data_IF_530457684958
#
_entry.id   IF_530457684958
#
_cell.length_a   1.000
_cell.length_b   1.000
_cell.length_c   1.000
_cell.angle_alpha   90.00
_cell.angle_beta   90.00
_cell.angle_gamma   90.00
#
_symmetry.space_group_name_H-M   'P 1'
#
loop_
_entity.id
_entity.type
_entity.pdbx_description
1 polymer ?
#
# COMPACT_ATOMS: atom_id res chain seq x y z
N UNK A 1 4.33 15.03 -32.18
CA UNK A 1 4.15 13.85 -32.06
C UNK A 1 3.90 13.49 -30.36
N UNK A 2 2.59 13.74 -29.50
CA UNK A 2 2.20 13.56 -28.58
C UNK A 2 2.49 11.65 -28.38
N UNK A 3 3.39 11.07 -27.58
CA UNK A 3 3.31 10.05 -27.34
C UNK A 3 2.17 9.21 -26.79
N UNK A 4 1.16 8.81 -27.25
CA UNK A 4 -0.03 7.91 -26.82
C UNK A 4 0.59 6.77 -25.77
N UNK A 5 0.55 7.49 -24.39
CA UNK A 5 1.16 6.58 -23.22
C UNK A 5 -0.94 5.60 -23.39
N UNK A 6 -0.42 4.31 -23.33
CA UNK A 6 -1.45 3.17 -22.60
C UNK A 6 -2.29 3.68 -21.40
N UNK A 7 -3.59 3.61 -21.24
CA UNK A 7 -3.90 4.08 -20.39
C UNK A 7 -3.38 3.33 -18.60
N UNK A 8 -2.92 2.16 -18.86
CA UNK A 8 -1.96 1.31 -17.41
C UNK A 8 -1.01 1.83 -17.31
N UNK A 9 0.22 2.31 -18.28
CA UNK A 9 1.08 3.32 -18.32
C UNK A 9 0.92 4.49 -17.52
N UNK A 10 -0.27 5.14 -18.14
CA UNK A 10 -0.28 6.15 -17.05
C UNK A 10 -1.14 6.20 -15.70
N UNK A 11 -1.49 5.49 -15.56
CA UNK A 11 -2.46 5.02 -13.99
C UNK A 11 -0.87 4.31 -12.87
N UNK A 12 0.24 3.71 -13.67
CA UNK A 12 1.09 3.77 -13.15
C UNK A 12 2.14 4.52 -12.82
N UNK A 13 2.17 5.37 -13.24
CA UNK A 13 3.03 6.68 -13.23
C UNK A 13 2.36 7.47 -12.34
N UNK A 14 1.01 7.89 -12.50
CA UNK A 14 0.10 8.34 -11.48
C UNK A 14 0.23 7.62 -10.32
N UNK A 15 0.20 6.84 -9.74
CA UNK A 15 0.51 5.88 -8.55
C UNK A 15 1.98 6.06 -8.03
N UNK A 16 2.37 6.01 -9.26
CA UNK A 16 4.24 6.01 -8.71
C UNK A 16 4.28 7.67 -8.12
N UNK A 17 3.74 8.54 -8.78
CA UNK A 17 3.49 10.22 -8.25
C UNK A 17 3.07 9.99 -6.65
N UNK A 18 1.92 9.29 -6.59
CA UNK A 18 1.26 9.72 -5.23
C UNK A 18 1.95 8.99 -4.20
N UNK A 19 2.13 7.96 -4.31
CA UNK A 19 3.47 7.23 -3.57
C UNK A 19 4.62 8.43 -3.18
N UNK A 20 5.31 8.88 -3.88
CA UNK A 20 6.52 9.71 -4.15
C UNK A 20 6.02 10.97 -3.04
N UNK A 21 4.98 11.71 -3.22
CA UNK A 21 4.33 12.98 -2.53
C UNK A 21 3.98 11.99 -1.23
N UNK A 22 3.34 11.18 -0.73
CA UNK A 22 2.98 10.60 0.42
C UNK A 22 4.18 10.51 1.21
N UNK A 23 5.47 9.78 0.62
CA UNK A 23 6.78 9.26 1.16
C UNK A 23 7.14 10.51 1.76
N UNK A 24 7.28 11.44 1.28
CA UNK A 24 7.57 13.05 1.29
C UNK A 24 6.68 13.40 2.80
N UNK A 25 5.25 12.68 2.84
CA UNK A 25 4.73 13.63 3.69
C UNK A 25 4.80 12.50 5.16
N UNK A 26 5.52 11.47 5.17
CA UNK A 26 5.88 10.11 6.19
C UNK A 26 7.52 11.16 6.46
N UNK A 27 8.33 11.56 5.40
CA UNK A 27 9.69 12.07 5.72
C UNK A 27 9.45 13.34 6.96
N UNK A 28 8.30 14.24 6.42
CA UNK A 28 7.86 15.50 7.25
C UNK A 28 7.56 14.84 8.40
N UNK A 29 6.27 13.92 8.66
CA UNK A 29 5.65 13.70 10.12
C UNK A 29 5.93 12.59 10.86
N UNK A 30 7.19 11.58 10.34
CA UNK A 30 7.34 10.51 10.55
C UNK A 30 6.35 9.64 11.27
N UNK A 31 5.47 9.51 10.90
CA UNK A 31 4.18 8.71 10.42
C UNK A 31 3.87 7.97 9.22
N UNK A 32 3.54 6.59 9.24
CA UNK A 32 3.78 5.86 8.19
C UNK A 32 2.27 6.23 7.48
N UNK A 33 2.04 6.10 5.91
CA UNK A 33 0.56 6.08 5.49
C UNK A 33 -0.36 4.93 5.86
N UNK A 34 -0.94 3.67 6.10
CA UNK A 34 -1.77 2.89 6.29
C UNK A 34 -2.17 3.01 4.99
N UNK A 35 -2.38 2.20 3.86
CA UNK A 35 -2.46 2.56 2.52
C UNK A 35 -3.85 1.51 2.49
N UNK A 36 -3.34 0.19 3.19
CA UNK A 36 -4.66 -0.49 3.26
C UNK A 36 -4.59 -1.69 4.35
N UNK A 37 -5.73 -2.34 4.98
CA UNK A 37 -5.70 -3.29 5.82
C UNK A 37 -6.73 -4.25 4.78
N UNK A 38 -6.42 -5.74 5.45
CA UNK A 38 -7.38 -6.74 4.59
C UNK A 38 -7.52 -7.82 5.60
N UNK A 39 -8.35 -8.29 6.20
CA UNK A 39 -8.88 -9.41 6.57
C UNK A 39 -8.72 -10.33 6.16
N UNK A 40 -7.70 -11.57 6.78
CA UNK A 40 -7.63 -13.01 6.05
C UNK A 40 -8.87 -13.68 6.63
N UNK A 41 -8.31 -14.19 8.08
CA UNK A 41 -9.06 -14.96 8.72
C UNK A 41 -9.79 -14.30 10.28
N UNK A 42 -10.64 -15.01 10.77
CA UNK A 42 -10.89 -14.47 11.85
C UNK A 42 -11.51 -15.07 12.85
N UNK A 43 -10.42 -15.64 14.42
CA UNK A 43 -11.11 -17.00 14.90
C UNK A 43 -11.05 -16.13 16.49
N UNK A 44 -12.02 -15.97 17.06
CA UNK A 44 -12.04 -16.20 18.76
C UNK A 44 -11.77 -14.53 18.88
N UNK A 45 -12.01 -13.18 18.45
CA UNK A 45 -11.54 -12.17 18.69
C UNK A 45 -10.62 -11.76 17.50
N UNK A 46 -9.51 -13.07 17.33
CA UNK A 46 -8.17 -12.77 16.72
C UNK A 46 -8.04 -12.41 15.81
N UNK A 47 -7.70 -11.87 14.94
CA UNK A 47 -7.43 -11.53 13.05
C UNK A 47 -6.31 -12.03 12.80
N UNK A 48 -6.37 -12.52 11.58
CA UNK A 48 -5.08 -12.73 10.42
C UNK A 48 -5.64 -11.23 9.29
N UNK A 49 -4.30 -10.55 8.82
CA UNK A 49 -4.62 -9.15 8.17
C UNK A 49 -3.41 -9.01 7.49
N UNK A 50 -3.58 -8.62 6.42
CA UNK A 50 -2.38 -8.03 5.35
C UNK A 50 -2.46 -6.14 5.68
N UNK A 51 -1.77 -5.69 6.11
CA UNK A 51 -1.15 -4.51 6.76
C UNK A 51 -0.25 -3.85 5.35
N UNK A 52 -0.75 -3.21 4.51
CA UNK A 52 0.00 -2.57 3.98
C UNK A 52 0.19 -0.92 4.20
N UNK A 53 1.54 -0.50 4.14
CA UNK A 53 1.92 0.58 4.98
C UNK A 53 3.23 1.43 3.60
N UNK A 54 3.02 2.98 3.58
CA UNK A 54 3.74 3.44 2.92
C UNK A 54 5.34 4.61 3.59
N UNK A 55 5.49 4.21 4.27
CA UNK A 55 7.37 4.41 4.73
C UNK A 55 7.77 5.39 4.32
N UNK A 56 9.05 6.15 4.60
CA UNK A 56 9.88 7.00 3.42
C UNK A 56 10.57 6.05 2.51
N UNK A 57 9.94 6.23 1.34
CA UNK A 57 10.86 5.63 0.23
C UNK A 57 10.40 3.80 -0.17
N UNK A 58 9.66 3.43 0.75
CA UNK A 58 9.12 2.09 0.89
C UNK A 58 8.13 1.64 0.94
N UNK A 59 7.08 1.00 0.53
CA UNK A 59 6.00 0.22 0.67
C UNK A 59 6.08 -1.27 1.72
N UNK A 60 5.47 -1.15 2.10
CA UNK A 60 5.59 -2.69 3.10
C UNK A 60 4.29 -3.31 3.27
N UNK A 61 4.36 -4.34 3.03
CA UNK A 61 3.14 -5.33 2.72
C UNK A 61 3.65 -6.52 4.32
N UNK A 62 3.12 -6.31 5.13
CA UNK A 62 3.01 -7.19 6.43
C UNK A 62 1.65 -8.17 6.58
N UNK A 63 1.76 -9.45 6.81
CA UNK A 63 0.90 -10.56 7.24
C UNK A 63 0.92 -10.23 8.87
N UNK A 64 0.08 -9.92 9.57
CA UNK A 64 -0.39 -9.70 10.92
C UNK A 64 -1.25 -10.61 11.56
N UNK A 65 -1.02 -11.33 12.95
CA UNK A 65 -2.07 -11.84 13.60
C UNK A 65 -1.81 -10.74 14.67
N UNK A 66 -3.41 -10.11 14.94
CA UNK A 66 -3.81 -8.79 15.80
C UNK A 66 -4.91 -9.46 16.69
N UNK A 67 -5.21 -9.12 18.04
CA UNK A 67 -6.57 -8.80 19.31
C UNK A 67 -6.79 -10.53 20.06
N UNK A 68 -7.75 -10.33 20.35
CA UNK A 68 -7.85 -11.69 21.33
C UNK A 68 -6.81 -11.59 22.61
N UNK A 69 -6.49 -12.71 23.18
CA UNK A 69 -5.85 -13.16 23.98
C UNK A 69 -4.32 -13.01 23.03
N UNK A 70 -4.40 -12.85 21.83
CA UNK A 70 -3.05 -13.72 21.25
C UNK A 70 -1.72 -12.24 21.18
N UNK A 71 -0.75 -12.83 21.43
CA UNK A 71 0.39 -11.51 21.27
C UNK A 71 0.72 -11.74 19.98
N UNK A 72 0.92 -10.06 19.70
CA UNK A 72 0.73 -9.22 17.64
C UNK A 72 1.76 -10.40 17.59
N UNK A 73 1.99 -10.73 16.23
CA UNK A 73 3.17 -11.24 15.30
C UNK A 73 2.70 -10.45 14.08
N UNK A 74 4.26 -10.83 13.45
CA UNK A 74 4.58 -11.10 12.01
C UNK A 74 4.85 -12.07 11.50
N UNK A 75 3.77 -12.56 10.93
CA UNK A 75 4.20 -14.15 10.05
C UNK A 75 5.34 -14.00 8.86
N UNK A 76 5.10 -12.84 7.95
CA UNK A 76 5.41 -12.24 6.68
C UNK A 76 5.57 -10.69 6.52
N UNK A 77 6.40 -10.46 5.69
CA UNK A 77 6.61 -9.16 5.59
C UNK A 77 7.58 -9.11 3.86
N UNK A 78 6.89 -8.21 2.97
CA UNK A 78 7.82 -7.59 1.97
C UNK A 78 7.86 -6.56 1.86
N UNK A 79 9.26 -5.24 1.12
CA UNK A 79 9.56 -4.60 1.38
C UNK A 79 9.65 -4.39 0.15
N UNK A 80 9.03 -3.31 -1.09
CA UNK A 80 8.86 -2.85 -2.42
C UNK A 80 9.65 -0.83 -1.63
N UNK A 81 10.62 -0.97 -3.00
CA UNK A 81 10.49 0.52 -3.47
C UNK A 81 9.08 0.98 -4.03
N UNK A 82 9.01 2.54 -3.93
CA UNK A 82 7.84 3.45 -4.43
C UNK A 82 7.76 2.77 -5.80
N UNK A 83 9.02 2.98 -6.63
CA UNK A 83 9.13 2.86 -8.04
C UNK A 83 8.54 1.65 -8.51
N UNK A 84 8.59 0.29 -8.12
CA UNK A 84 8.21 -1.54 -8.39
C UNK A 84 6.91 -1.36 -7.63
N UNK A 85 6.30 -0.82 -6.76
CA UNK A 85 5.35 -1.01 -5.90
C UNK A 85 4.25 -1.38 -7.15
N UNK A 86 3.86 -0.02 -7.65
CA UNK A 86 3.02 0.11 -8.74
C UNK A 86 2.61 -0.73 -9.74
N UNK A 87 3.49 -1.59 -9.95
CA UNK A 87 3.94 -2.67 -11.31
C UNK A 87 3.02 -3.83 -10.30
N UNK A 88 3.94 -4.25 -9.30
CA UNK A 88 2.90 -5.26 -8.13
C UNK A 88 2.08 -5.34 -8.22
N UNK A 89 1.13 -4.31 -7.31
CA UNK A 89 0.24 -4.25 -7.30
C UNK A 89 -0.81 -4.10 -8.46
N UNK A 90 -0.15 -3.96 -8.98
CA UNK A 90 -1.21 -4.14 -10.42
C UNK A 90 -1.46 -5.58 -10.99
N UNK A 91 -0.21 -6.36 -11.27
CA UNK A 91 0.19 -7.73 -11.21
C UNK A 91 -0.96 -8.34 -10.18
N UNK A 92 -1.03 -8.33 -8.83
CA UNK A 92 -1.64 -8.67 -8.08
C UNK A 92 -3.00 -8.57 -8.03
N UNK A 93 -3.54 -7.30 -8.44
CA UNK A 93 -5.13 -6.88 -8.45
C UNK A 93 -5.09 -5.49 -8.78
N UNK A 94 -5.80 -5.46 -9.62
CA UNK A 94 -6.09 -4.24 -10.42
C UNK A 94 -7.24 -3.52 -9.74
N UNK A 95 -7.87 -4.37 -8.90
CA UNK A 95 -9.17 -3.45 -7.99
C UNK A 95 -8.37 -2.53 -6.87
N UNK A 96 -7.45 -3.38 -6.24
CA UNK A 96 -6.84 -2.81 -5.26
C UNK A 96 -5.76 -1.61 -5.71
N UNK A 97 -5.36 -1.91 -7.02
CA UNK A 97 -4.78 -1.03 -7.62
C UNK A 97 -5.40 0.50 -7.53
N UNK A 98 -6.69 0.63 -8.20
CA UNK A 98 -7.62 1.79 -8.61
C UNK A 98 -8.01 2.34 -6.86
N UNK A 99 -8.22 1.37 -6.14
CA UNK A 99 -8.35 2.02 -4.81
C UNK A 99 -7.54 2.17 -4.24
N UNK A 100 -6.45 2.46 -4.01
CA UNK A 100 -5.15 2.58 -3.79
C UNK A 100 -4.81 3.87 -4.15
N UNK A 101 -5.34 4.15 -5.71
CA UNK A 101 -5.19 5.45 -6.44
C UNK A 101 -6.16 6.67 -5.97
N UNK A 102 -7.53 6.11 -5.49
CA UNK A 102 -8.56 6.77 -5.11
C UNK A 102 -8.36 7.63 -4.02
N UNK A 103 -8.04 6.62 -3.05
CA UNK A 103 -7.31 6.90 -1.27
C UNK A 103 -6.39 8.07 -1.68
N UNK A 104 -4.72 7.18 -1.84
CA UNK A 104 -4.13 8.44 -2.09
C UNK A 104 -4.15 9.83 -2.94
N UNK A 105 -5.21 9.85 -3.53
CA UNK A 105 -5.84 11.36 -3.91
C UNK A 105 -6.76 12.24 -3.23
N UNK A 106 -7.65 11.44 -2.96
CA UNK A 106 -7.97 12.22 -1.52
C UNK A 106 -7.06 12.12 -0.19
N UNK A 107 -6.58 11.42 0.68
CA UNK A 107 -5.71 11.61 1.68
C UNK A 107 -4.60 12.95 1.05
N UNK A 108 -4.23 13.02 -0.22
CA UNK A 108 -2.91 14.11 -0.18
C UNK A 108 -3.10 15.44 -1.30
N UNK A 109 -4.55 15.62 -0.83
CA UNK A 109 -5.85 17.09 -1.86
C UNK A 109 -5.23 17.92 -1.00
#
# INVERSE_FOLDING_TARGET
MVKQISLDAWQIQHLSDLLEKGSKIVEKTNRPIVLYRQTLEEEEESYEEIVCTLTKGYVIEQMVTSGGVLVPSFHQQFVFTIEEYPQELLRKSKDRFLEMIDFLDEQLR
#
